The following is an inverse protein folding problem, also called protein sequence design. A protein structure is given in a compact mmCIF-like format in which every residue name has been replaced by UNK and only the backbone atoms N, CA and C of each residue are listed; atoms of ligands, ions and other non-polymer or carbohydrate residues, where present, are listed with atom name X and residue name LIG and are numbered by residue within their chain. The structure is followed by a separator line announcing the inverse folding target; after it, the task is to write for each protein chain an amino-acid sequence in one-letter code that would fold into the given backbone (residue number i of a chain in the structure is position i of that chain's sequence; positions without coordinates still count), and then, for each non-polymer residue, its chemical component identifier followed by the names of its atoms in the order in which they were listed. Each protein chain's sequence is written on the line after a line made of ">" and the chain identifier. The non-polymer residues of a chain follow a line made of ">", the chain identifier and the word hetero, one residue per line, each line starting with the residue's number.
data_IF_555345521783
#
_entry.id   IF_555345521783
#
_cell.length_a   1.000
_cell.length_b   1.000
_cell.length_c   1.000
_cell.angle_alpha   90.00
_cell.angle_beta   90.00
_cell.angle_gamma   90.00
#
_symmetry.space_group_name_H-M   'P 1'
#
loop_
_entity.id
_entity.type
_entity.pdbx_description
1 polymer ?
#
# COMPACT_ATOMS: atom_id res chain seq x y z
N UNK A 1 26.30 16.13 24.48
CA UNK A 1 25.65 14.00 24.56
C UNK A 1 24.32 14.79 25.78
N UNK A 2 24.68 15.63 26.51
CA UNK A 2 23.19 16.49 27.18
C UNK A 2 21.89 16.68 26.05
N UNK A 3 22.67 17.26 24.88
CA UNK A 3 21.85 17.98 24.29
C UNK A 3 21.14 16.75 23.37
N UNK A 4 21.73 15.85 23.30
CA UNK A 4 20.50 14.72 22.35
C UNK A 4 20.16 13.87 23.23
N UNK A 5 20.65 13.86 24.64
CA UNK A 5 19.43 12.79 25.50
C UNK A 5 18.47 13.72 25.59
N UNK A 6 18.22 14.94 25.85
CA UNK A 6 17.24 16.18 25.73
C UNK A 6 16.14 15.55 24.47
N UNK A 7 16.68 15.52 23.35
CA UNK A 7 16.27 15.31 22.03
C UNK A 7 15.47 14.30 21.75
N UNK A 8 16.31 13.18 22.69
CA UNK A 8 15.45 11.70 22.16
C UNK A 8 14.35 11.26 23.29
N UNK A 9 14.66 12.21 24.44
CA UNK A 9 13.81 11.96 25.30
C UNK A 9 12.25 12.93 25.09
N UNK A 10 12.44 14.06 24.29
CA UNK A 10 11.34 14.78 23.74
C UNK A 10 10.47 14.19 23.00
N UNK A 11 11.60 13.74 21.55
CA UNK A 11 10.87 12.46 20.53
C UNK A 11 9.82 11.46 21.31
N UNK A 12 10.61 10.82 22.48
CA UNK A 12 9.62 9.65 22.84
C UNK A 12 8.58 10.06 23.89
N UNK A 13 8.22 10.80 24.16
CA UNK A 13 7.18 11.83 24.99
C UNK A 13 6.37 12.23 23.80
N UNK A 14 6.57 12.47 22.87
CA UNK A 14 5.88 13.10 21.49
C UNK A 14 5.34 11.84 20.40
N UNK A 15 5.84 10.93 20.23
CA UNK A 15 5.55 9.57 19.81
C UNK A 15 4.68 9.10 20.29
N UNK A 16 3.04 8.41 19.46
CA UNK A 16 2.16 7.48 19.53
C UNK A 16 2.71 6.09 19.91
N UNK A 17 3.15 5.82 20.85
CA UNK A 17 3.49 4.78 21.41
C UNK A 17 2.86 3.46 21.05
N UNK A 18 1.48 3.68 20.75
CA UNK A 18 0.52 2.26 20.44
C UNK A 18 0.88 2.06 18.95
N UNK A 19 0.76 3.01 18.30
CA UNK A 19 1.74 3.00 16.74
C UNK A 19 2.78 2.15 16.91
N UNK A 20 3.59 2.20 17.10
CA UNK A 20 4.79 1.72 17.48
C UNK A 20 4.95 0.52 18.08
N UNK A 21 4.32 0.49 19.09
CA UNK A 21 4.08 -1.00 19.40
C UNK A 21 3.19 -2.31 18.67
N UNK A 22 2.32 -1.48 17.59
CA UNK A 22 1.56 -2.14 16.56
C UNK A 22 2.45 -2.55 15.20
N UNK A 23 3.75 -1.92 15.28
CA UNK A 23 4.30 -1.98 14.16
C UNK A 23 5.39 -2.72 14.44
N UNK A 24 5.97 -2.90 15.50
CA UNK A 24 7.31 -3.46 15.92
C UNK A 24 6.55 -4.91 16.02
N UNK A 25 5.12 -5.42 16.12
CA UNK A 25 5.03 -6.77 16.97
C UNK A 25 4.75 -6.73 15.31
N UNK A 26 4.30 -6.40 14.16
CA UNK A 26 3.52 -7.05 12.71
C UNK A 26 5.68 -6.73 12.06
N UNK A 27 6.57 -6.13 12.45
CA UNK A 27 7.54 -6.39 11.88
C UNK A 27 8.42 -7.60 12.64
N UNK A 28 8.20 -8.02 13.74
CA UNK A 28 8.39 -9.36 13.90
C UNK A 28 7.77 -10.46 13.56
N UNK A 29 6.39 -10.65 14.00
CA UNK A 29 5.36 -11.27 13.29
C UNK A 29 6.10 -11.65 11.60
N UNK A 30 6.28 -10.61 10.88
CA UNK A 30 6.69 -10.94 9.27
C UNK A 30 7.83 -11.52 9.37
N UNK A 31 8.70 -11.60 10.41
CA UNK A 31 9.86 -11.23 9.98
C UNK A 31 10.03 -13.25 10.90
N UNK A 32 9.40 -13.95 11.39
CA UNK A 32 9.19 -15.18 12.08
C UNK A 32 8.52 -16.06 11.05
N UNK A 33 7.90 -15.56 9.93
CA UNK A 33 6.97 -15.96 8.45
C UNK A 33 7.88 -16.07 7.74
N UNK A 34 8.42 -15.31 7.40
CA UNK A 34 9.52 -14.88 6.34
C UNK A 34 10.95 -15.82 6.34
N UNK A 35 11.26 -16.21 7.34
CA UNK A 35 12.09 -16.66 8.48
C UNK A 35 12.00 -18.51 7.62
N UNK A 36 11.09 -18.85 7.84
CA UNK A 36 10.40 -20.29 7.07
C UNK A 36 10.37 -20.33 5.93
N UNK A 37 10.59 -19.49 4.75
CA UNK A 37 10.39 -19.40 3.55
C UNK A 37 11.94 -19.78 3.00
N UNK A 38 12.02 -20.84 2.23
CA UNK A 38 13.21 -21.30 1.49
C UNK A 38 14.23 -20.29 0.92
N UNK A 39 15.69 -20.34 1.06
CA UNK A 39 15.71 -19.23 -0.01
C UNK A 39 16.08 -19.82 -1.54
N UNK A 40 16.14 -18.60 -2.07
CA UNK A 40 15.33 -19.11 -3.53
C UNK A 40 17.12 -18.44 -4.20
N UNK A 41 17.78 -19.46 -5.36
CA UNK A 41 19.51 -18.96 -5.75
C UNK A 41 20.29 -18.10 -4.64
N UNK A 42 20.48 -18.66 -3.42
CA UNK A 42 21.07 -18.19 -2.31
C UNK A 42 20.51 -16.80 -1.78
N UNK A 43 19.32 -16.29 -2.46
CA UNK A 43 18.61 -15.07 -1.74
C UNK A 43 17.96 -15.11 -0.38
N UNK A 44 18.49 -14.51 0.63
CA UNK A 44 17.49 -14.47 2.16
C UNK A 44 16.44 -13.95 1.76
N UNK A 45 14.93 -14.20 1.18
CA UNK A 45 14.05 -13.40 1.69
C UNK A 45 13.75 -12.25 3.21
N UNK A 46 14.05 -13.52 4.11
CA UNK A 46 14.30 -12.62 5.48
C UNK A 46 15.74 -11.55 6.21
N UNK A 47 16.52 -11.65 5.51
CA UNK A 47 17.51 -10.80 5.59
C UNK A 47 17.33 -9.50 3.95
N UNK A 48 16.74 -9.69 3.31
CA UNK A 48 15.72 -8.59 2.50
C UNK A 48 14.92 -7.99 2.92
N UNK A 49 14.27 -8.48 3.56
CA UNK A 49 12.56 -7.85 4.12
C UNK A 49 13.68 -7.40 5.54
N UNK A 50 14.80 -7.66 6.81
CA UNK A 50 15.16 -7.17 7.39
C UNK A 50 16.08 -5.77 7.79
N UNK A 51 16.43 -5.98 6.03
CA UNK A 51 17.17 -4.74 5.70
C UNK A 51 15.64 -3.69 5.05
N UNK A 52 14.77 -4.04 4.27
CA UNK A 52 14.08 -3.00 4.30
C UNK A 52 13.27 -2.58 5.15
N UNK A 53 13.15 -3.22 6.50
CA UNK A 53 12.26 -2.95 7.89
C UNK A 53 13.61 -1.92 8.64
N UNK A 54 14.73 -2.31 8.39
CA UNK A 54 15.69 -1.28 8.74
C UNK A 54 15.99 -0.14 8.33
N UNK A 55 15.70 -0.11 7.08
CA UNK A 55 15.36 1.09 5.99
C UNK A 55 14.53 2.08 6.02
N UNK A 56 13.43 1.02 6.36
CA UNK A 56 12.33 1.49 6.71
C UNK A 56 11.96 2.78 7.57
N UNK A 57 12.32 1.55 9.16
CA UNK A 57 12.71 2.78 10.47
C UNK A 57 13.39 3.56 10.27
N UNK A 58 14.68 3.47 9.57
CA UNK A 58 15.22 4.00 9.38
C UNK A 58 14.92 6.08 8.92
N UNK A 59 13.82 5.71 8.06
CA UNK A 59 13.46 6.81 7.07
C UNK A 59 12.00 7.10 7.43
N UNK A 60 11.57 6.39 8.50
CA UNK A 60 10.49 7.08 9.40
C UNK A 60 11.26 8.03 10.30
N UNK A 61 11.96 7.51 11.23
CA UNK A 61 12.69 8.75 12.07
C UNK A 61 13.37 9.58 11.58
N UNK A 62 13.56 9.54 10.19
CA UNK A 62 14.08 10.88 9.53
C UNK A 62 13.06 11.83 8.93
N UNK A 63 11.96 11.19 8.79
CA UNK A 63 10.69 12.20 8.29
C UNK A 63 10.22 12.72 9.41
N UNK A 64 9.83 12.17 10.74
CA UNK A 64 9.61 12.60 12.22
C UNK A 64 10.44 13.83 12.47
N UNK A 65 11.74 14.15 11.96
CA UNK A 65 12.08 15.45 12.32
C UNK A 65 11.32 16.39 11.59
N UNK A 66 10.68 16.10 10.88
CA UNK A 66 9.97 17.28 10.00
C UNK A 66 8.75 17.47 10.10
N UNK A 67 8.24 18.74 9.85
CA UNK A 67 6.88 18.78 9.89
C UNK A 67 5.94 18.43 8.67
N UNK A 68 5.22 17.44 8.46
CA UNK A 68 4.51 17.29 7.25
C UNK A 68 4.19 18.36 6.62
N UNK A 69 3.52 19.17 7.03
CA UNK A 69 2.66 20.57 6.75
C UNK A 69 4.22 20.95 5.96
N UNK A 70 5.74 21.24 5.90
CA UNK A 70 6.21 21.88 5.63
C UNK A 70 6.95 20.83 4.59
N UNK A 71 6.95 19.91 4.14
CA UNK A 71 7.42 18.63 3.70
C UNK A 71 6.39 18.38 2.54
N UNK A 72 4.88 18.85 2.58
CA UNK A 72 3.62 19.38 1.52
C UNK A 72 4.24 20.57 1.08
N UNK A 73 4.87 21.55 1.86
CA UNK A 73 4.92 22.81 0.64
C UNK A 73 5.76 22.46 -0.67
N UNK A 74 6.87 21.41 -0.43
CA UNK A 74 7.51 21.08 -1.65
C UNK A 74 6.60 19.87 -2.66
N UNK A 75 5.28 19.82 -2.41
CA UNK A 75 4.58 19.06 -2.82
C UNK A 75 4.48 18.71 -4.60
N UNK A 76 4.72 19.77 -5.29
CA UNK A 76 5.14 20.30 -6.59
C UNK A 76 6.62 19.71 -6.91
N UNK A 77 7.73 19.45 -6.10
CA UNK A 77 8.91 18.96 -6.21
C UNK A 77 8.79 17.43 -6.07
N UNK A 78 7.81 17.06 -4.86
CA UNK A 78 8.19 15.68 -4.97
C UNK A 78 7.14 14.99 -6.11
N UNK A 79 6.01 15.80 -6.41
CA UNK A 79 4.99 14.74 -8.01
C UNK A 79 6.26 15.13 -8.93
N UNK A 80 6.95 16.48 -9.38
CA UNK A 80 7.92 15.83 -9.91
C UNK A 80 8.77 15.15 -10.39
N UNK A 81 9.34 15.01 -9.34
CA UNK A 81 10.14 14.10 -9.12
C UNK A 81 9.97 12.24 -9.13
N UNK A 82 8.68 11.81 -8.47
CA UNK A 82 7.95 11.13 -9.05
C UNK A 82 7.43 11.07 -10.58
N UNK A 83 6.85 11.58 -10.98
CA UNK A 83 6.94 11.49 -12.46
C UNK A 83 8.02 11.40 -13.24
N UNK A 84 9.35 12.20 -13.03
CA UNK A 84 10.64 12.04 -13.62
C UNK A 84 11.12 10.34 -13.27
N UNK A 85 11.27 9.83 -12.03
CA UNK A 85 11.43 8.22 -11.74
C UNK A 85 10.54 7.21 -12.28
N UNK A 86 9.12 7.78 -12.40
CA UNK A 86 8.74 6.83 -13.44
C UNK A 86 8.51 6.66 -14.96
N UNK A 87 9.07 7.66 -15.38
CA UNK A 87 9.62 8.30 -16.87
C UNK A 87 10.57 7.44 -16.79
N UNK A 88 12.17 7.59 -16.35
CA UNK A 88 12.81 6.72 -15.86
C UNK A 88 13.06 5.69 -15.88
N UNK A 89 12.17 4.86 -15.09
CA UNK A 89 11.53 3.18 -15.17
C UNK A 89 11.13 2.93 -16.18
N UNK A 90 10.49 3.62 -17.21
CA UNK A 90 10.18 3.30 -18.17
C UNK A 90 11.00 2.88 -19.63
N UNK A 91 12.04 3.74 -19.53
CA UNK A 91 13.27 4.07 -20.26
C UNK A 91 14.30 3.46 -20.13
N UNK A 92 14.88 3.09 -18.34
CA UNK A 92 15.59 1.98 -18.13
C UNK A 92 15.17 0.99 -17.38
N UNK A 93 14.32 0.67 -16.83
CA UNK A 93 13.63 -0.20 -15.90
C UNK A 93 13.89 -1.64 -16.44
N UNK A 94 13.96 -2.44 -15.20
CA UNK A 94 13.93 -3.95 -16.10
C UNK A 94 13.03 -4.68 -16.97
N UNK A 95 12.93 -5.75 -17.77
CA UNK A 95 12.18 -5.58 -18.43
C UNK A 95 11.60 -6.91 -18.08
N UNK A 96 10.62 -7.07 -17.19
CA UNK A 96 10.01 -8.26 -17.37
C UNK A 96 8.56 -9.38 -17.71
N UNK A 97 9.38 -10.08 -18.16
CA UNK A 97 7.90 -10.94 -19.08
C UNK A 97 6.73 -11.25 -17.92
N UNK A 98 5.88 -10.77 -17.98
CA UNK A 98 4.52 -10.83 -17.72
C UNK A 98 4.05 -11.88 -18.12
N UNK A 99 3.33 -12.68 -17.70
CA UNK A 99 2.91 -13.91 -17.83
C UNK A 99 1.70 -14.10 -19.27
N UNK A 100 2.17 -12.78 -20.03
CA UNK A 100 1.44 -12.80 -21.27
C UNK A 100 2.18 -12.31 -22.22
N UNK A 101 3.74 -12.46 -21.88
CA UNK A 101 4.52 -12.08 -23.19
C UNK A 101 4.52 -11.23 -23.47
N UNK A 102 4.34 -9.99 -22.72
CA UNK A 102 4.13 -8.36 -22.17
C UNK A 102 5.81 -7.77 -22.05
N UNK A 103 6.96 -7.46 -22.11
CA UNK A 103 7.85 -6.69 -21.25
C UNK A 103 6.98 -5.45 -20.99
N UNK A 104 7.08 -5.47 -19.40
CA UNK A 104 7.11 -4.23 -18.44
C UNK A 104 8.13 -3.85 -17.24
N UNK A 105 8.44 -2.81 -18.14
CA UNK A 105 9.33 -1.83 -17.30
C UNK A 105 8.96 -1.38 -15.98
N UNK A 106 8.73 -2.07 -14.91
CA UNK A 106 8.26 -1.34 -13.77
C UNK A 106 9.36 -1.25 -12.42
N UNK A 107 10.46 -1.72 -13.06
CA UNK A 107 11.17 -1.99 -11.88
C UNK A 107 12.71 -1.93 -12.09
N UNK A 108 13.07 -0.65 -10.83
CA UNK A 108 14.89 -0.47 -11.53
C UNK A 108 15.87 -1.21 -10.23
N UNK A 109 16.75 -1.70 -11.43
CA UNK A 109 17.60 -2.27 -10.26
C UNK A 109 18.68 -1.38 -9.16
N UNK A 110 19.22 -2.18 -8.29
CA UNK A 110 19.97 -0.98 -7.18
C UNK A 110 21.09 -1.79 -7.00
N UNK A 111 22.19 -1.62 -6.92
CA UNK A 111 23.37 -2.20 -6.48
C UNK A 111 23.51 -2.99 -5.37
N UNK A 112 23.78 -4.34 -5.34
CA UNK A 112 23.66 -5.07 -4.76
C UNK A 112 22.44 -6.36 -5.16
N UNK A 113 22.34 -6.35 -6.63
CA UNK A 113 21.12 -7.15 -6.84
C UNK A 113 19.72 -7.31 -5.98
N UNK A 114 19.23 -6.20 -5.66
CA UNK A 114 18.01 -5.31 -5.02
C UNK A 114 17.26 -5.04 -6.23
N UNK A 115 15.96 -4.90 -6.27
CA UNK A 115 15.30 -4.22 -7.12
C UNK A 115 14.11 -3.00 -6.36
N UNK A 116 13.81 -2.18 -6.95
CA UNK A 116 13.10 -1.09 -6.44
C UNK A 116 12.08 -0.64 -7.69
N UNK A 117 10.62 -0.78 -6.94
CA UNK A 117 9.36 -0.30 -7.93
C UNK A 117 8.96 1.11 -7.40
N UNK A 118 9.33 1.89 -8.24
CA UNK A 118 9.09 3.48 -8.10
C UNK A 118 7.51 3.56 -8.06
N UNK A 119 6.57 2.84 -8.09
CA UNK A 119 4.99 2.68 -8.16
C UNK A 119 4.82 2.83 -6.11
N UNK A 120 5.60 2.19 -5.55
CA UNK A 120 5.44 1.91 -4.38
C UNK A 120 5.50 3.44 -3.35
N UNK A 121 7.27 4.00 -4.32
CA UNK A 121 7.14 5.60 -3.25
C UNK A 121 6.19 6.58 -3.72
N UNK A 122 5.98 6.32 -4.81
CA UNK A 122 4.31 7.19 -6.10
C UNK A 122 3.32 7.42 -5.30
N UNK A 123 3.11 5.94 -4.37
CA UNK A 123 1.85 5.91 -3.72
C UNK A 123 1.85 6.89 -2.01
N UNK A 124 3.10 6.72 -1.71
CA UNK A 124 3.55 7.52 -0.70
C UNK A 124 3.55 9.22 -1.17
N UNK A 125 4.07 9.17 -2.02
CA UNK A 125 3.91 11.27 -2.68
C UNK A 125 2.39 11.37 -2.73
N UNK A 126 1.68 10.43 -3.71
CA UNK A 126 0.49 10.80 -3.54
C UNK A 126 -0.62 11.61 -2.33
N UNK A 127 0.09 10.42 -1.09
CA UNK A 127 -0.36 11.11 -0.28
C UNK A 127 -0.45 12.39 0.17
N UNK A 128 0.81 12.62 -0.04
CA UNK A 128 1.34 14.04 0.60
C UNK A 128 0.45 15.37 -0.66
N UNK A 129 1.08 14.82 -2.29
CA UNK A 129 0.69 15.77 -3.09
C UNK A 129 -0.94 15.78 -3.32
N UNK A 130 -1.62 15.03 -2.83
CA UNK A 130 -3.45 14.67 -3.02
C UNK A 130 -3.96 15.54 -2.03
N UNK A 131 -3.29 14.93 -0.79
CA UNK A 131 -3.48 15.52 0.94
C UNK A 131 -3.46 17.19 0.56
N UNK A 132 -2.65 17.86 -0.12
CA UNK A 132 -2.11 19.29 -0.01
C UNK A 132 -3.06 19.94 -1.24
N UNK A 133 -3.23 19.17 -2.31
CA UNK A 133 -4.51 19.77 -2.93
C UNK A 133 -5.89 19.63 -2.37
N UNK A 134 -6.08 18.52 -1.82
CA UNK A 134 -7.41 18.69 -0.88
C UNK A 134 -7.29 19.59 0.11
N UNK A 135 -6.18 19.91 0.97
CA UNK A 135 -6.09 21.30 1.51
C UNK A 135 -6.24 22.86 0.96
N UNK A 136 -6.05 22.81 0.01
CA UNK A 136 -6.02 23.81 -0.58
C UNK A 136 -7.00 24.67 -1.26
N UNK A 137 -7.98 23.42 -1.95
CA UNK A 137 -9.25 23.31 -2.28
C UNK A 137 -9.89 23.49 -0.96
N UNK A 138 -9.85 23.34 0.54
CA UNK A 138 -10.77 23.64 1.88
C UNK A 138 -10.15 25.09 1.63
N UNK A 139 -8.96 25.33 1.74
CA UNK A 139 -9.00 26.79 2.45
C UNK A 139 -9.19 28.08 1.69
N UNK A 140 -9.98 27.31 0.52
CA UNK A 140 -10.27 28.37 -0.46
C UNK A 140 -11.78 27.68 -0.59
N UNK A 141 -12.57 27.73 0.29
CA UNK A 141 -13.90 26.82 -0.42
C UNK A 141 -14.45 26.42 -1.12
N UNK A 142 -13.74 25.84 -2.10
CA UNK A 142 -13.49 25.29 -3.51
C UNK A 142 -13.73 23.98 -3.47
N UNK A 143 -14.32 23.26 -2.45
CA UNK A 143 -14.42 21.80 -2.09
C UNK A 143 -15.96 21.59 -3.32
N UNK A 144 -16.67 22.69 -3.33
CA UNK A 144 -17.78 22.56 -3.76
C UNK A 144 -17.95 22.76 -5.43
N UNK A 145 -16.87 23.46 -5.93
CA UNK A 145 -16.80 23.70 -7.39
C UNK A 145 -16.40 22.56 -8.45
N UNK A 146 -17.01 22.66 -9.11
CA UNK A 146 -17.28 21.18 -10.16
C UNK A 146 -15.77 21.18 -10.54
N UNK A 147 -15.41 22.73 -11.58
CA UNK A 147 -14.20 22.79 -12.34
C UNK A 147 -13.03 22.25 -11.33
N UNK A 148 -13.27 22.11 -10.03
CA UNK A 148 -12.17 22.18 -8.82
C UNK A 148 -11.98 20.81 -9.05
N UNK A 149 -13.17 20.12 -8.24
CA UNK A 149 -13.89 18.56 -8.60
C UNK A 149 -13.27 17.92 -9.80
N UNK A 150 -12.96 18.13 -11.03
CA UNK A 150 -13.02 17.49 -12.05
C UNK A 150 -10.87 17.69 -12.04
N UNK A 151 -10.83 18.99 -12.00
CA UNK A 151 -9.07 19.05 -11.75
C UNK A 151 -8.47 18.20 -10.88
N UNK A 152 -9.16 17.93 -9.68
CA UNK A 152 -8.50 16.91 -8.58
C UNK A 152 -9.06 15.24 -9.04
N UNK A 153 -10.03 15.34 -9.80
CA UNK A 153 -10.06 13.67 -10.55
C UNK A 153 -8.59 13.76 -11.82
N UNK A 154 -8.65 15.03 -12.39
CA UNK A 154 -7.45 14.58 -13.22
C UNK A 154 -5.76 14.30 -12.48
N UNK A 155 -5.75 14.89 -11.28
CA UNK A 155 -4.88 14.72 -10.33
C UNK A 155 -5.22 13.48 -10.09
N UNK A 156 -6.00 12.70 -9.80
CA UNK A 156 -5.29 11.37 -9.41
C UNK A 156 -5.11 10.40 -10.42
N UNK A 157 -6.25 10.29 -11.58
CA UNK A 157 -6.04 9.50 -13.32
C UNK A 157 -4.25 9.71 -13.80
N UNK A 158 -3.45 10.76 -13.19
CA UNK A 158 -2.42 10.47 -13.66
C UNK A 158 -2.12 9.41 -13.20
N UNK A 159 -1.31 8.84 -12.10
CA UNK A 159 -0.79 7.99 -11.81
C UNK A 159 -1.51 6.79 -11.87
N UNK A 160 -3.28 7.00 -12.01
CA UNK A 160 -4.00 5.79 -12.25
C UNK A 160 -3.86 5.65 -13.59
N UNK A 161 -3.67 6.27 -14.72
CA UNK A 161 -3.82 6.21 -15.83
C UNK A 161 -2.02 5.67 -16.14
N UNK A 162 -1.43 6.35 -15.85
CA UNK A 162 0.17 5.69 -16.01
C UNK A 162 0.22 4.00 -15.82
N UNK A 163 -0.39 3.76 -14.54
CA UNK A 163 -0.13 2.38 -13.85
C UNK A 163 -0.86 1.27 -15.38
N UNK A 164 -1.82 1.80 -15.19
CA UNK A 164 -3.09 0.72 -16.75
C UNK A 164 -2.43 1.31 -17.81
N UNK A 165 -2.12 2.17 -18.59
CA UNK A 165 -1.82 2.34 -19.87
C UNK A 165 -0.38 1.94 -20.36
N UNK A 166 0.27 2.35 -19.61
CA UNK A 166 2.17 2.11 -19.57
C UNK A 166 2.90 0.95 -18.55
N UNK A 167 2.59 1.16 -17.39
CA UNK A 167 3.16 0.08 -16.70
C UNK A 167 2.09 -1.10 -16.57
N UNK A 168 1.00 -1.31 -16.89
CA UNK A 168 0.22 -2.50 -17.26
C UNK A 168 -0.06 -2.91 -15.78
N UNK A 169 0.12 -2.62 -14.81
CA UNK A 169 -0.19 -2.86 -13.88
C UNK A 169 -1.72 -2.41 -12.66
N UNK A 170 -2.44 -3.50 -12.89
CA UNK A 170 -3.66 -3.02 -12.38
C UNK A 170 -3.69 -3.31 -11.04
N UNK A 171 -2.77 -3.94 -10.29
CA UNK A 171 -3.05 -3.73 -8.97
C UNK A 171 -2.41 -2.15 -8.20
N UNK A 172 -1.41 -1.65 -8.68
CA UNK A 172 -0.86 -0.17 -8.43
C UNK A 172 -2.10 0.69 -8.52
N UNK A 173 -2.74 0.28 -10.02
CA UNK A 173 -3.91 1.39 -10.33
C UNK A 173 -5.15 1.20 -9.47
N UNK A 174 -5.20 0.11 -9.02
CA UNK A 174 -6.87 -0.29 -8.00
C UNK A 174 -6.10 0.63 -6.49
N UNK A 175 -5.08 0.20 -6.05
CA UNK A 175 -4.61 1.12 -4.93
C UNK A 175 -4.76 2.53 -5.27
N UNK A 176 -4.41 3.40 -6.07
CA UNK A 176 -4.68 4.51 -6.26
C UNK A 176 -5.86 5.02 -6.29
N UNK A 177 -6.86 4.26 -7.12
CA UNK A 177 -8.10 4.50 -7.62
C UNK A 177 -8.85 4.58 -6.00
N UNK A 178 -8.36 3.62 -5.54
CA UNK A 178 -8.90 3.49 -3.69
C UNK A 178 -8.53 4.56 -2.69
N UNK A 179 -6.91 5.42 -3.16
CA UNK A 179 -7.01 5.95 -2.22
C UNK A 179 -7.36 7.28 -2.96
N UNK A 180 -7.81 7.94 -3.70
CA UNK A 180 -8.57 8.48 -4.67
C UNK A 180 -9.69 8.90 -3.68
N UNK A 181 -10.59 8.08 -3.79
CA UNK A 181 -12.28 7.55 -3.37
C UNK A 181 -12.22 8.13 -1.80
N UNK A 182 -11.15 7.21 -0.97
CA UNK A 182 -11.05 7.42 0.60
C UNK A 182 -10.30 9.02 0.91
N UNK A 183 -9.48 9.46 0.29
CA UNK A 183 -9.01 10.66 0.43
C UNK A 183 -10.03 12.02 0.07
N UNK A 184 -10.83 11.57 -1.01
CA UNK A 184 -12.13 12.45 -1.18
C UNK A 184 -13.29 12.66 -0.39
N UNK A 185 -13.30 11.22 0.18
CA UNK A 185 -14.31 11.28 0.96
C UNK A 185 -14.01 11.69 2.27
N UNK A 186 -13.07 11.46 2.95
CA UNK A 186 -12.74 12.35 3.77
C UNK A 186 -12.57 13.96 3.74
N UNK A 187 -12.39 14.06 3.00
CA UNK A 187 -12.68 15.74 2.90
C UNK A 187 -13.96 15.82 2.44
N UNK A 188 -14.83 15.67 2.29
CA UNK A 188 -16.58 16.06 2.76
C UNK A 188 -16.60 16.32 0.92
N UNK A 189 -15.77 15.97 0.54
CA UNK A 189 -16.84 15.47 -1.24
C UNK A 189 -18.11 15.40 -1.51
N UNK A 190 -18.49 15.94 -1.92
CA UNK A 190 -20.33 15.63 -2.14
C UNK A 190 -20.12 14.21 -2.88
N UNK A 191 -21.16 13.22 -2.39
CA UNK A 191 -21.30 12.08 -2.31
C UNK A 191 -22.43 11.74 -4.29
N UNK A 192 -22.76 13.27 -5.20
CA UNK A 192 -23.21 13.39 -5.78
C UNK A 192 -21.83 13.00 -7.30
N UNK A 193 -20.78 13.61 -6.84
CA UNK A 193 -19.32 13.22 -8.03
C UNK A 193 -19.17 11.97 -7.96
N UNK A 194 -19.31 10.81 -6.66
CA UNK A 194 -18.88 9.35 -6.74
C UNK A 194 -20.04 8.68 -7.46
N UNK A 195 -21.05 9.28 -7.30
CA UNK A 195 -21.73 8.31 -8.51
C UNK A 195 -22.19 9.01 -9.44
N UNK A 196 -21.44 9.98 -10.12
CA UNK A 196 -20.63 10.29 -11.31
C UNK A 196 -19.65 9.27 -11.59
N UNK A 197 -18.80 9.50 -11.35
CA UNK A 197 -17.71 8.34 -11.44
C UNK A 197 -18.25 7.12 -11.54
N UNK A 198 -18.43 6.35 -10.61
CA UNK A 198 -19.30 5.35 -10.81
C UNK A 198 -19.90 4.68 -11.78
N UNK A 199 -20.87 5.95 -12.26
CA UNK A 199 -21.74 6.12 -13.75
C UNK A 199 -20.87 5.85 -14.72
N UNK A 200 -19.80 6.47 -14.67
CA UNK A 200 -19.00 6.81 -15.66
C UNK A 200 -18.39 5.52 -16.16
N UNK A 201 -17.55 4.72 -14.64
CA UNK A 201 -16.74 3.53 -14.86
C UNK A 201 -17.95 2.33 -14.91
N UNK A 202 -18.77 2.53 -14.60
CA UNK A 202 -20.07 1.14 -15.42
C UNK A 202 -20.63 1.52 -16.94
N UNK A 203 -20.47 2.30 -17.64
CA UNK A 203 -20.22 2.50 -19.20
C UNK A 203 -19.00 1.95 -19.51
N UNK A 204 -17.47 2.65 -19.10
CA UNK A 204 -16.58 2.43 -19.58
C UNK A 204 -16.00 1.53 -19.70
N UNK A 205 -16.06 0.15 -18.32
CA UNK A 205 -15.51 -0.72 -18.26
C UNK A 205 -16.44 -1.51 -19.64
N UNK A 206 -17.33 -2.13 -19.60
CA UNK A 206 -18.12 -2.99 -20.73
C UNK A 206 -17.61 -2.57 -21.63
N UNK A 207 -17.32 -1.26 -22.28
CA UNK A 207 -16.99 -0.31 -23.58
C UNK A 207 -15.49 -1.13 -23.52
N UNK A 208 -14.61 -0.72 -22.44
CA UNK A 208 -12.87 -1.51 -22.69
C UNK A 208 -12.86 -2.80 -22.75
N UNK A 209 -13.84 -3.45 -22.17
CA UNK A 209 -13.89 -5.25 -22.37
C UNK A 209 -14.27 -5.82 -23.70
N UNK A 210 -15.14 -5.11 -24.62
CA UNK A 210 -15.63 -5.28 -25.65
C UNK A 210 -14.61 -4.87 -26.95
N UNK A 211 -14.29 -3.74 -27.10
CA UNK A 211 -13.56 -2.94 -27.72
C UNK A 211 -11.83 -3.63 -28.25
N UNK A 212 -11.45 -4.58 -27.22
CA UNK A 212 -10.14 -4.88 -27.23
C UNK A 212 -9.25 -3.75 -26.31
N UNK A 213 -9.43 -2.79 -25.76
CA UNK A 213 -8.79 -2.17 -24.69
C UNK A 213 -8.15 -2.87 -23.77
N UNK A 214 -8.68 -3.48 -23.41
CA UNK A 214 -8.49 -4.82 -22.17
C UNK A 214 -7.75 -5.75 -22.75
N UNK A 215 -6.63 -6.21 -22.55
CA UNK A 215 -5.58 -6.79 -23.30
C UNK A 215 -6.35 -8.53 -22.99
N UNK A 216 -5.73 -9.02 -23.59
CA UNK A 216 -5.95 -10.84 -23.48
C UNK A 216 -5.83 -11.35 -21.98
N UNK A 217 -4.38 -10.67 -21.87
CA UNK A 217 -3.55 -11.99 -20.73
C UNK A 217 -4.88 -10.63 -19.25
N UNK A 218 -5.18 -9.76 -19.37
CA UNK A 218 -6.17 -9.32 -18.23
C UNK A 218 -7.32 -10.16 -18.28
N UNK A 219 -8.25 -10.34 -19.41
CA UNK A 219 -8.97 -10.72 -19.27
C UNK A 219 -9.16 -12.49 -18.58
N UNK A 220 -7.94 -12.94 -19.70
CA UNK A 220 -7.43 -14.58 -18.92
C UNK A 220 -6.97 -14.31 -17.12
N UNK A 221 -6.79 -13.79 -16.11
CA UNK A 221 -6.68 -13.37 -14.87
C UNK A 221 -8.15 -13.65 -14.60
N UNK A 222 -8.83 -12.95 -15.29
CA UNK A 222 -10.33 -12.26 -14.40
C UNK A 222 -11.17 -13.83 -14.83
N UNK A 223 -10.74 -14.75 -15.69
CA UNK A 223 -11.52 -15.78 -16.76
C UNK A 223 -11.26 -17.74 -15.64
N UNK A 224 -9.30 -17.19 -15.30
CA UNK A 224 -9.34 -18.15 -14.48
C UNK A 224 -9.26 -18.27 -12.72
N UNK A 225 -9.63 -17.00 -12.22
CA UNK A 225 -10.03 -16.71 -11.24
C UNK A 225 -11.68 -17.19 -11.18
N UNK A 226 -12.37 -17.05 -12.27
CA UNK A 226 -13.62 -17.69 -11.93
C UNK A 226 -13.88 -19.04 -12.02
N UNK A 227 -12.94 -19.85 -12.80
CA UNK A 227 -12.80 -20.93 -13.25
C UNK A 227 -11.01 -21.59 -13.27
N UNK A 228 -10.91 -21.64 -11.81
CA UNK A 228 -9.23 -21.50 -11.60
C UNK A 228 -8.80 -23.50 -12.39
N UNK A 229 -9.76 -24.28 -12.46
CA UNK A 229 -9.70 -25.79 -12.48
C UNK A 229 -9.12 -25.92 -13.87
N UNK A 230 -9.70 -24.99 -14.71
CA UNK A 230 -9.36 -25.03 -16.52
C UNK A 230 -8.28 -24.67 -16.80
N UNK A 231 -7.75 -24.27 -15.78
CA UNK A 231 -5.98 -23.81 -15.93
C UNK A 231 -4.90 -24.33 -14.69
N UNK A 232 -5.01 -25.29 -14.54
CA UNK A 232 -4.73 -26.05 -12.97
C UNK A 232 -3.04 -26.27 -13.12
N UNK A 233 -2.24 -25.81 -14.33
CA UNK A 233 -0.40 -25.41 -14.87
C UNK A 233 -0.15 -24.48 -14.68
N UNK A 234 -1.06 -23.28 -15.67
CA UNK A 234 -0.88 -22.00 -15.46
C UNK A 234 -1.26 -21.04 -14.43
N UNK A 235 -2.18 -20.10 -15.02
CA UNK A 235 -2.52 -18.83 -14.01
C UNK A 235 -3.16 -18.94 -12.45
N UNK A 236 -3.98 -20.72 -12.88
CA UNK A 236 -4.47 -21.18 -12.06
C UNK A 236 -3.81 -22.07 -10.66
N UNK A 237 -2.59 -22.05 -11.11
CA UNK A 237 -1.55 -23.14 -10.22
C UNK A 237 -1.52 -21.88 -9.20
N UNK A 238 -1.21 -21.30 -8.82
CA UNK A 238 -1.12 -20.22 -7.65
C UNK A 238 -2.21 -20.04 -7.05
N UNK A 239 -3.19 -19.76 -7.13
CA UNK A 239 -4.57 -20.03 -6.71
C UNK A 239 -4.77 -21.44 -6.12
N UNK A 240 -5.20 -22.31 -6.66
CA UNK A 240 -5.54 -23.53 -6.36
C UNK A 240 -4.18 -24.00 -5.29
N UNK A 241 -3.01 -23.91 -5.35
CA UNK A 241 -1.74 -24.30 -4.38
C UNK A 241 -1.73 -23.24 -3.22
N UNK A 242 -2.13 -22.06 -3.03
CA UNK A 242 -2.65 -21.06 -2.29
C UNK A 242 -3.31 -21.60 -1.14
N UNK A 243 -4.21 -21.91 -1.71
CA UNK A 243 -6.10 -22.51 -0.63
C UNK A 243 -5.88 -23.55 -0.38
N UNK A 244 -4.61 -24.68 -1.01
CA UNK A 244 -4.92 -25.81 -0.19
C UNK A 244 -3.67 -25.76 0.63
N UNK A 245 -2.72 -24.97 0.36
CA UNK A 245 -1.98 -24.49 1.82
C UNK A 245 -2.74 -24.01 3.06
N UNK A 246 -3.41 -23.02 2.85
CA UNK A 246 -4.47 -22.59 3.88
C UNK A 246 -5.26 -23.47 4.63
N UNK A 247 -5.55 -24.65 3.90
CA UNK A 247 -6.66 -25.40 3.73
C UNK A 247 -6.12 -26.59 4.64
N UNK A 248 -4.50 -26.73 4.28
CA UNK A 248 -3.46 -27.80 4.77
C UNK A 248 -2.82 -27.87 6.47
N UNK A 249 -3.19 -26.23 7.16
CA UNK A 249 -2.62 -26.06 8.54
C UNK A 249 -3.59 -26.19 9.65
N UNK A 250 -4.65 -25.98 9.25
CA UNK A 250 -5.83 -26.18 9.81
C UNK A 250 -5.95 -25.19 10.90
N UNK A 251 -6.53 -25.65 12.21
CA UNK A 251 -6.23 -24.72 13.01
C UNK A 251 -5.38 -24.25 13.99
N UNK A 252 -4.15 -24.42 13.84
CA UNK A 252 -2.86 -24.43 14.49
C UNK A 252 -1.74 -24.43 13.67
N UNK A 253 -2.05 -24.84 12.55
CA UNK A 253 -0.75 -24.63 11.49
C UNK A 253 -0.05 -26.29 11.69
N UNK A 254 0.80 -26.40 10.69
CA UNK A 254 1.95 -27.57 10.67
C UNK A 254 3.24 -27.58 11.27
N UNK A 255 3.43 -25.94 12.27
CA UNK A 255 4.88 -25.75 12.77
C UNK A 255 5.25 -24.37 11.50
N UNK A 256 5.80 -23.82 12.11
CA UNK A 256 7.26 -22.49 11.81
C UNK A 256 8.61 -23.58 11.55
N UNK A 257 8.36 -23.46 10.02
CA UNK A 257 9.78 -24.57 9.63
C UNK A 257 9.24 -25.86 9.15
N UNK A 258 8.04 -26.35 9.61
CA UNK A 258 7.74 -27.73 9.29
C UNK A 258 6.44 -28.10 8.34
N UNK A 259 6.33 -26.57 7.89
CA UNK A 259 5.51 -26.46 7.24
C UNK A 259 5.77 -27.66 5.63
N UNK A 260 5.40 -28.47 5.00
CA UNK A 260 6.31 -29.27 3.95
C UNK A 260 5.54 -28.56 2.28
N UNK A 261 4.84 -28.12 2.09
CA UNK A 261 4.01 -27.48 1.26
C UNK A 261 5.26 -25.84 1.39
N UNK A 262 4.85 -25.17 2.25
CA UNK A 262 6.17 -24.09 2.31
C UNK A 262 7.47 -24.38 2.06
N UNK A 263 8.13 -25.49 2.79
CA UNK A 263 9.69 -25.89 2.48
C UNK A 263 9.75 -26.68 0.80
N UNK A 264 9.07 -26.74 0.05
CA UNK A 264 8.61 -27.04 -1.01
C UNK A 264 8.86 -26.58 -2.42
N UNK A 265 8.29 -24.94 -1.95
CA UNK A 265 7.86 -23.97 -2.84
C UNK A 265 6.76 -24.34 -3.34
N UNK A 266 5.55 -24.95 -2.80
CA UNK A 266 4.80 -25.50 -3.43
C UNK A 266 3.71 -24.15 -4.30
N UNK A 267 3.35 -23.47 -3.52
CA UNK A 267 2.90 -22.08 -3.76
C UNK A 267 4.06 -21.04 -4.97
N UNK A 268 3.95 -20.74 -6.03
CA UNK A 268 4.57 -19.86 -6.95
C UNK A 268 4.65 -18.62 -5.64
N UNK A 269 5.98 -17.76 -5.86
CA UNK A 269 5.59 -16.57 -5.16
C UNK A 269 5.25 -16.27 -3.90
N UNK A 270 5.71 -17.19 -2.93
CA UNK A 270 4.87 -17.53 -1.68
C UNK A 270 5.12 -16.59 -0.74
N UNK A 271 6.77 -16.59 -1.05
CA UNK A 271 7.06 -14.78 0.02
C UNK A 271 6.88 -13.49 -0.20
N UNK A 272 5.41 -13.30 -1.21
CA UNK A 272 5.34 -11.98 -1.64
C UNK A 272 3.93 -12.09 -1.73
N UNK A 273 3.69 -12.19 -3.13
CA UNK A 273 2.03 -12.63 -2.73
C UNK A 273 0.79 -13.11 -2.13
N UNK A 274 1.58 -14.66 -1.59
CA UNK A 274 0.79 -15.55 -1.51
C UNK A 274 1.55 -15.57 0.39
N UNK A 275 2.40 -14.66 0.78
CA UNK A 275 2.60 -15.02 2.13
C UNK A 275 1.40 -15.43 3.29
N UNK A 276 0.04 -14.94 2.95
CA UNK A 276 -0.87 -15.30 3.55
C UNK A 276 -1.27 -16.58 3.43
N UNK A 277 -0.98 -17.53 2.65
CA UNK A 277 -0.63 -18.57 2.81
C UNK A 277 0.28 -19.60 3.39
N UNK A 278 1.63 -19.22 3.41
CA UNK A 278 2.41 -19.22 4.48
C UNK A 278 2.23 -19.16 5.61
N UNK A 279 1.60 -18.19 6.12
CA UNK A 279 1.23 -17.95 7.38
C UNK A 279 -0.26 -19.08 7.67
N UNK A 280 -1.40 -19.31 6.51
CA UNK A 280 -2.04 -20.16 6.62
C UNK A 280 -1.89 -21.83 7.02
N UNK A 281 -0.45 -22.23 6.19
CA UNK A 281 0.10 -23.84 6.71
C UNK A 281 0.60 -23.53 7.48
N UNK A 282 1.58 -22.43 8.03
CA UNK A 282 2.98 -22.64 9.08
C UNK A 282 2.02 -22.60 10.57
N UNK A 283 0.54 -21.99 10.84
CA UNK A 283 0.98 -21.03 11.98
C UNK A 283 -1.01 -21.53 11.82
N UNK A 284 -1.72 -22.12 10.95
CA UNK A 284 -2.84 -22.28 10.57
C UNK A 284 -4.21 -20.83 10.77
N UNK A 285 -5.17 -21.16 11.27
CA UNK A 285 -6.45 -20.64 11.41
C UNK A 285 -6.03 -19.16 12.42
N UNK A 286 -5.23 -19.42 13.41
CA UNK A 286 -5.00 -18.68 14.86
C UNK A 286 -3.79 -17.79 13.97
N UNK A 287 -2.80 -18.26 12.79
CA UNK A 287 -2.18 -17.10 12.95
C UNK A 287 -2.50 -16.15 11.67
N UNK A 288 -3.88 -16.86 10.76
CA UNK A 288 -4.00 -15.91 10.12
C UNK A 288 -5.49 -14.97 10.56
N UNK A 289 -6.00 -15.40 11.74
CA UNK A 289 -6.33 -14.29 12.38
C UNK A 289 -5.88 -13.40 13.35
N UNK A 290 -4.62 -13.69 13.25
CA UNK A 290 -3.71 -12.48 13.89
C UNK A 290 -2.87 -11.67 13.32
N UNK A 291 -2.89 -12.07 11.92
CA UNK A 291 -2.45 -10.75 10.81
C UNK A 291 -3.95 -9.91 10.48
N UNK A 292 -4.58 -10.54 10.64
CA UNK A 292 -5.90 -9.41 10.58
C UNK A 292 -6.43 -8.97 11.11
N UNK A 293 -6.23 -9.26 12.73
CA UNK A 293 -6.25 -8.33 13.37
C UNK A 293 -5.35 -7.61 14.13
N UNK A 294 -4.01 -7.55 13.48
CA UNK A 294 -3.11 -6.64 13.81
C UNK A 294 -3.11 -5.65 12.60
N UNK A 295 -3.57 -6.24 11.57
CA UNK A 295 -3.69 -4.84 10.22
C UNK A 295 -5.03 -4.18 10.81
N UNK A 296 -6.60 -4.95 11.24
CA UNK A 296 -7.48 -3.90 11.72
C UNK A 296 -7.26 -2.88 12.90
N UNK A 297 -6.31 -3.60 13.91
CA UNK A 297 -5.83 -2.74 14.83
C UNK A 297 -5.02 -1.40 14.44
N UNK A 298 -4.12 -1.77 13.27
CA UNK A 298 -3.17 -0.66 12.46
C UNK A 298 -4.09 0.53 12.22
N UNK A 299 -5.21 -0.18 10.95
CA UNK A 299 -6.00 0.80 10.49
C UNK A 299 -7.13 1.73 11.67
N UNK A 300 -7.32 0.93 12.01
CA UNK A 300 -8.64 1.48 13.56
C UNK A 300 -7.11 2.48 14.12
N UNK A 301 -6.42 2.54 14.32
CA UNK A 301 -5.95 3.94 14.70
C UNK A 301 -5.30 4.43 13.91
N UNK A 302 -4.63 4.70 12.73
CA UNK A 302 -4.25 5.49 11.98
C UNK A 302 -6.01 6.27 11.72
N UNK A 303 -6.81 6.02 11.71
CA UNK A 303 -8.46 6.22 11.59
C UNK A 303 -8.68 7.28 13.15
N UNK A 304 -8.00 6.65 13.87
CA UNK A 304 -8.23 7.66 15.07
C UNK A 304 -7.16 8.98 15.47
N UNK A 305 -6.14 8.35 14.72
CA UNK A 305 -5.45 9.79 14.13
C UNK A 305 -5.90 10.96 13.55
N UNK A 306 -6.53 10.33 12.39
CA UNK A 306 -7.16 10.80 11.19
C UNK A 306 -8.20 11.78 11.69
N UNK A 307 -8.76 11.63 12.64
CA UNK A 307 -9.84 12.30 13.17
C UNK A 307 -9.58 13.50 14.51
N UNK A 308 -8.17 12.69 14.67
CA UNK A 308 -7.87 14.00 16.11
C UNK A 308 -6.85 15.01 15.47
N UNK A 309 -6.66 14.76 13.72
CA UNK A 309 -5.42 15.79 13.23
C UNK A 309 -6.37 17.76 12.69
N UNK A 310 -5.59 18.21 13.29
CA UNK A 310 -5.69 19.28 13.49
C UNK A 310 -6.03 20.14 11.78
N UNK A 311 -5.40 19.70 10.95
CA UNK A 311 -5.73 20.17 9.50
C UNK A 311 -6.39 18.90 8.47
N UNK A 312 -7.31 19.34 7.70
CA UNK A 312 -7.26 18.36 6.30
C UNK A 312 -6.27 17.97 5.77
N UNK A 313 -4.59 18.56 5.86
CA UNK A 313 -3.70 18.02 5.14
C UNK A 313 -3.31 16.49 5.96
N UNK A 314 -3.56 16.51 7.26
CA UNK A 314 -3.41 15.66 8.41
C UNK A 314 -3.95 14.38 8.00
N UNK A 315 -5.14 14.84 8.00
CA UNK A 315 -6.36 13.87 7.72
C UNK A 315 -6.29 12.75 6.91
N UNK A 316 -6.28 13.74 5.55
CA UNK A 316 -6.14 13.35 4.14
C UNK A 316 -4.48 12.22 4.07
N UNK A 317 -3.04 12.58 4.66
CA UNK A 317 -2.38 11.82 5.03
C UNK A 317 -2.07 10.26 5.48
N UNK A 318 -3.55 10.45 7.10
CA UNK A 318 -3.47 9.14 7.25
C UNK A 318 -4.85 8.49 6.53
N UNK A 319 -5.90 8.77 6.18
CA UNK A 319 -6.74 8.41 4.94
C UNK A 319 -5.55 7.74 3.79
N UNK A 320 -4.87 8.13 3.72
CA UNK A 320 -4.45 8.15 1.97
C UNK A 320 -3.58 6.81 3.01
N UNK A 321 -2.69 6.84 3.60
CA UNK A 321 -2.31 5.75 4.44
C UNK A 321 -3.09 3.99 4.77
N UNK A 322 -4.28 4.75 5.20
CA UNK A 322 -5.11 3.78 5.92
C UNK A 322 -5.44 2.95 4.51
N UNK A 323 -6.09 3.98 3.45
CA UNK A 323 -6.55 3.27 1.86
C UNK A 323 -5.31 2.30 1.55
N UNK A 324 -4.47 2.76 1.23
CA UNK A 324 -3.02 1.57 0.73
C UNK A 324 -3.53 0.05 1.83
N UNK A 325 -3.55 0.21 2.86
CA UNK A 325 -3.49 -0.82 4.08
C UNK A 325 -4.72 -1.77 4.16
N UNK A 326 -5.74 -0.99 3.65
CA UNK A 326 -7.35 -1.56 3.58
C UNK A 326 -7.09 -2.18 2.11
N UNK A 327 -7.43 -1.90 1.18
CA UNK A 327 -7.17 -2.29 0.07
C UNK A 327 -6.23 -3.45 -0.49
N UNK A 328 -5.27 -3.15 -0.34
CA UNK A 328 -3.71 -4.08 -0.32
C UNK A 328 -4.19 -5.30 0.91
N UNK A 329 -4.51 -5.30 1.55
CA UNK A 329 -4.91 -6.35 3.09
C UNK A 329 -6.37 -6.71 2.12
N UNK A 330 -7.38 -6.20 1.67
CA UNK A 330 -8.32 -7.07 0.97
C UNK A 330 -7.91 -7.93 -0.46
N UNK A 331 -7.35 -7.17 -1.27
CA UNK A 331 -6.80 -7.66 -2.31
C UNK A 331 -5.84 -9.04 -2.11
N UNK A 332 -4.82 -8.74 -1.32
CA UNK A 332 -4.03 -10.00 -1.21
C UNK A 332 -4.63 -10.90 -0.45
N UNK A 333 -5.35 -10.81 0.81
CA UNK A 333 -6.33 -12.07 0.98
C UNK A 333 -7.26 -12.26 0.40
N UNK A 334 -8.06 -11.79 -0.32
CA UNK A 334 -8.83 -11.99 -1.30
C UNK A 334 -8.62 -13.13 -2.00
N UNK A 335 -7.30 -12.67 -3.14
CA UNK A 335 -6.92 -13.51 -3.68
C UNK A 335 -6.47 -14.50 -3.19
N UNK A 336 -5.86 -14.64 -2.02
CA UNK A 336 -5.38 -16.29 -1.56
C UNK A 336 -6.56 -17.03 -1.00
N UNK A 337 -7.77 -16.14 -1.00
CA UNK A 337 -8.77 -17.05 -0.26
C UNK A 337 -10.16 -17.62 -1.22
N UNK A 338 -9.06 -17.11 -2.81
CA UNK A 338 -10.34 -17.23 -3.48
C UNK A 338 -11.85 -16.46 -4.16
N UNK A 339 -11.32 -14.85 -3.58
CA UNK A 339 -12.59 -13.89 -3.43
C UNK A 339 -12.35 -12.97 -4.40
N UNK A 340 -10.92 -12.99 -4.69
CA UNK A 340 -10.42 -12.06 -5.85
C UNK A 340 -9.84 -12.63 -7.10
N UNK A 341 -9.31 -12.01 -8.04
CA UNK A 341 -8.79 -12.31 -9.19
C UNK A 341 -6.92 -11.85 -8.78
N UNK A 342 -6.27 -12.73 -9.42
CA UNK A 342 -4.99 -12.23 -9.02
C UNK A 342 -4.11 -11.38 -9.23
N UNK A 343 -4.19 -10.06 -8.34
CA UNK A 343 -3.28 -8.93 -8.86
C UNK A 343 -2.26 -7.99 -8.27
N UNK A 344 -1.46 -9.70 -7.65
CA UNK A 344 0.13 -9.17 -7.92
C UNK A 344 0.13 -7.72 -6.73
N UNK A 345 -0.14 -8.18 -5.80
CA UNK A 345 -0.21 -6.70 -4.89
C UNK A 345 0.00 -7.52 -3.48
N UNK A 346 0.72 -7.26 -2.91
CA UNK A 346 1.66 -7.41 -1.66
C UNK A 346 0.92 -7.32 -0.46
N UNK A 347 0.41 -7.91 0.34
CA UNK A 347 -0.08 -7.89 2.11
C UNK A 347 1.25 -6.76 2.75
N UNK A 348 0.61 -5.94 3.61
CA UNK A 348 0.94 -4.60 3.65
C UNK A 348 2.19 -5.33 4.86
N UNK A 349 3.46 -4.76 4.72
CA UNK A 349 4.00 -5.51 6.09
C UNK A 349 4.32 -6.72 6.54
N UNK A 350 4.11 -7.48 5.78
CA UNK A 350 4.35 -8.81 5.44
C UNK A 350 4.69 -9.82 4.52
N UNK A 351 4.90 -9.23 3.31
CA UNK A 351 4.83 -10.02 2.00
C UNK A 351 6.52 -9.43 2.44
N UNK A 352 7.52 -9.87 1.38
CA UNK A 352 8.98 -10.15 0.98
C UNK A 352 9.21 -9.20 0.03
N UNK A 353 8.64 -7.88 0.33
CA UNK A 353 8.67 -6.61 -1.23
C UNK A 353 9.53 -5.92 -0.31
N UNK A 354 11.24 -5.86 -0.77
CA UNK A 354 11.91 -5.02 -0.39
C UNK A 354 11.72 -3.45 -0.70
N UNK A 355 11.30 -3.16 -1.62
CA UNK A 355 10.68 -1.80 -1.97
C UNK A 355 9.52 -1.24 -1.42
N UNK A 356 8.34 -2.42 -1.33
CA UNK A 356 7.21 -2.07 -0.97
C UNK A 356 7.10 -1.92 0.46
N UNK A 357 7.52 -2.91 1.30
CA UNK A 357 7.91 -2.29 2.65
C UNK A 357 8.61 -1.02 3.30
N UNK A 358 9.62 -1.45 2.77
CA UNK A 358 10.60 0.27 2.68
C UNK A 358 9.66 1.43 2.82
N UNK A 359 8.77 1.03 1.46
CA UNK A 359 8.02 2.86 1.63
C UNK A 359 7.13 2.92 1.77
N UNK A 360 6.51 1.70 2.71
CA UNK A 360 4.95 1.70 3.31
C UNK A 360 5.64 2.10 4.72
N UNK A 361 6.89 1.89 5.16
CA UNK A 361 6.99 2.54 6.57
C UNK A 361 7.32 3.87 6.60
N UNK A 362 7.93 4.19 4.88
CA UNK A 362 7.86 5.64 4.78
C UNK A 362 6.44 6.35 5.01
N UNK A 363 5.36 6.05 4.39
CA UNK A 363 3.96 6.27 5.21
C UNK A 363 3.48 6.02 6.40
N UNK A 364 3.99 4.98 6.97
CA UNK A 364 3.86 4.99 8.06
C UNK A 364 4.76 6.27 9.29
N UNK A 365 5.98 6.54 9.14
CA UNK A 365 6.48 7.40 9.38
C UNK A 365 5.75 9.31 9.05
N UNK A 366 4.86 9.43 7.57
CA UNK A 366 3.95 10.16 7.49
C UNK A 366 3.20 10.19 8.45
N UNK A 367 2.63 9.21 8.73
CA UNK A 367 1.15 9.20 9.87
C UNK A 367 1.44 9.36 11.17
N UNK A 368 3.13 8.91 11.62
CA UNK A 368 3.74 9.02 13.31
C UNK A 368 4.19 10.99 12.94
N UNK A 369 4.38 11.38 11.80
CA UNK A 369 4.43 13.25 12.08
C UNK A 369 3.07 13.59 12.30
N UNK A 370 2.44 13.56 11.51
CA UNK A 370 0.84 13.66 12.28
C UNK A 370 0.22 13.53 13.36
N UNK A 371 0.52 12.46 14.16
CA UNK A 371 0.15 12.27 15.39
C UNK A 371 1.25 12.91 16.39
N UNK A 372 2.49 13.03 16.39
CA UNK A 372 3.47 14.38 16.99
C UNK A 372 3.20 15.34 17.09
N UNK A 373 2.53 15.79 15.88
CA UNK A 373 2.64 17.69 15.30
C UNK A 373 0.79 17.75 15.68
N UNK A 374 -0.06 17.07 16.40
CA UNK A 374 -1.46 17.56 16.52
C UNK A 374 -1.65 17.73 17.74
N UNK A 375 -0.68 18.08 18.52
CA UNK A 375 -0.74 19.23 19.83
C UNK A 375 -0.04 20.33 19.99
N UNK A 376 0.44 20.67 19.04
CA UNK A 376 1.38 21.97 19.07
C UNK A 376 0.47 23.21 18.74
N UNK A 377 0.98 23.77 20.15
CA UNK A 377 0.04 25.02 20.22
C UNK A 377 -0.20 26.29 19.17
N UNK A 378 1.20 26.71 18.85
CA UNK A 378 1.30 27.31 17.77
C UNK A 378 -0.11 27.21 16.41
N UNK A 379 -0.54 26.13 16.82
CA UNK A 379 -1.69 25.94 15.24
C UNK A 379 -3.13 25.86 15.87
N UNK A 380 -3.41 25.79 17.13
CA UNK A 380 -4.59 25.78 18.11
C UNK A 380 -5.60 26.74 17.91
N UNK A 381 -4.30 28.20 17.30
CA UNK A 381 -5.44 29.36 17.98
C UNK A 381 -5.64 29.70 16.72
N UNK A 382 -5.27 29.03 15.47
CA UNK A 382 -5.91 29.95 14.32
C UNK A 382 -7.47 28.92 13.37
N UNK A 383 -7.52 27.80 14.24
CA UNK A 383 -8.95 26.53 13.69
C UNK A 383 -9.81 26.69 14.76
N UNK A 384 -9.61 27.48 15.52
CA UNK A 384 -10.89 27.23 16.88
C UNK A 384 -11.89 27.92 15.98
N UNK A 385 -12.36 28.43 14.95
CA UNK A 385 -13.17 28.54 13.73
C UNK A 385 -14.16 28.33 12.84
N UNK A 386 -13.77 26.95 13.30
CA UNK A 386 -14.26 25.94 12.51
C UNK A 386 -14.42 25.06 12.76
N UNK A 387 -16.06 24.66 13.16
CA UNK A 387 -16.53 23.25 13.94
C UNK A 387 -16.59 22.48 12.66
N UNK A 388 -16.01 21.10 12.96
CA UNK A 388 -16.40 20.25 11.38
C UNK A 388 -17.72 19.72 11.74
N UNK A 389 -18.50 20.20 10.84
CA UNK A 389 -19.94 19.31 10.62
C UNK A 389 -20.01 18.31 10.38
N UNK A 390 -20.23 17.48 11.55
CA UNK A 390 -20.73 16.05 11.58
C UNK A 390 -21.62 15.97 12.66
#
# INVERSE_FOLDING_TARGET
>A
MQNIGRSILSYLKRADKLLWLIMLTISIYSLLLLRTVPKDDGKSYFLIHLLAIGAGYAGTLFITFFDYRNLAKLWWLVGGFCLLLLVYTQINGLAIESSGGMNTRAWIEIPGGLTFQPSELVKIAFMLTFGKHLSILQEKDLLKNPLQIVLLGVHALIPVGWMVIIQKDMGSAVVFFFMFLVMSFGAGIQLRYFAVIFALMAVAIPYAWNSGIIANYQKDRLTTFLHPEEDPIGNGLQQLQGRISIGSGQLWGRGLGDAPRVQKGAVPVQESDYIFSVAGESLGFVGCILILLLLLLLMYHVLRIAHKSTDLLGSSICLGFFAIICIQTISNIGMCLLFLPVMGVTLPFFSAGGSSSACLYLGFGLVECVAMHRNDPEHVTLHSRVSPAF
#
